data_IF_232712969508
#
_entry.id   IF_232712969508
#
_cell.length_a   1.000
_cell.length_b   1.000
_cell.length_c   1.000
_cell.angle_alpha   90.00
_cell.angle_beta   90.00
_cell.angle_gamma   90.00
#
_symmetry.space_group_name_H-M   'P 1'
#
loop_
_entity.id
_entity.type
_entity.pdbx_description
1 polymer ?
#
# COMPACT_ATOMS: atom_id res chain seq x y z
N UNK A 1 24.74 -16.73 -16.99
CA UNK A 1 25.49 -15.40 -16.74
C UNK A 1 24.87 -15.17 -15.35
N UNK A 2 25.59 -15.84 -14.00
CA UNK A 2 25.62 -15.63 -12.60
C UNK A 2 25.92 -14.17 -12.24
N UNK A 3 24.22 -13.93 -11.28
CA UNK A 3 24.35 -12.63 -10.78
C UNK A 3 24.36 -12.21 -9.18
N UNK A 4 25.71 -11.89 -8.43
CA UNK A 4 25.83 -11.85 -7.12
C UNK A 4 25.51 -10.67 -6.26
N UNK A 5 24.62 -10.83 -5.34
CA UNK A 5 24.78 -9.22 -4.88
C UNK A 5 24.87 -9.80 -3.18
N UNK A 6 24.88 -8.85 -2.41
CA UNK A 6 25.06 -8.94 -0.82
C UNK A 6 24.67 -7.91 -0.41
N UNK A 7 23.56 -8.11 1.30
CA UNK A 7 22.98 -6.87 1.53
C UNK A 7 22.34 -7.42 2.83
N UNK A 8 22.10 -6.33 3.82
CA UNK A 8 20.70 -6.86 4.68
C UNK A 8 19.55 -6.92 4.08
N UNK A 9 18.91 -7.72 4.68
CA UNK A 9 17.13 -7.89 4.29
C UNK A 9 16.60 -7.67 2.87
N UNK A 10 16.19 -6.91 2.32
CA UNK A 10 15.54 -6.91 1.13
C UNK A 10 16.84 -6.22 -0.47
N UNK A 11 18.25 -5.42 0.52
CA UNK A 11 19.01 -4.80 -0.49
C UNK A 11 19.04 -5.84 -1.73
N UNK A 12 19.73 -6.98 -1.50
CA UNK A 12 20.05 -7.46 -2.38
C UNK A 12 18.96 -8.11 -3.17
N UNK A 13 17.69 -8.72 -3.06
CA UNK A 13 16.61 -9.24 -4.01
C UNK A 13 16.33 -7.97 -4.30
N UNK A 14 16.05 -6.59 -3.99
CA UNK A 14 15.74 -5.23 -4.72
C UNK A 14 16.25 -4.81 -5.72
N UNK A 15 18.02 -5.30 -5.21
CA UNK A 15 19.06 -4.63 -6.61
C UNK A 15 18.55 -5.61 -7.60
N UNK A 16 19.49 -7.07 -7.49
CA UNK A 16 19.44 -8.03 -8.44
C UNK A 16 17.76 -8.00 -9.17
N UNK A 17 16.30 -7.74 -8.69
CA UNK A 17 15.56 -7.51 -9.28
C UNK A 17 15.46 -6.74 -10.23
N UNK A 18 16.20 -5.28 -9.88
CA UNK A 18 15.99 -4.19 -10.97
C UNK A 18 17.18 -4.08 -12.09
N UNK A 19 18.59 -5.36 -11.45
CA UNK A 19 19.71 -5.08 -12.54
C UNK A 19 18.60 -6.51 -13.66
N UNK A 20 18.01 -7.68 -13.14
CA UNK A 20 17.46 -8.22 -14.12
C UNK A 20 16.72 -7.80 -15.28
N UNK A 21 15.85 -7.09 -14.72
CA UNK A 21 14.78 -5.73 -15.77
C UNK A 21 15.62 -5.08 -16.88
N UNK A 22 16.62 -4.68 -16.27
CA UNK A 22 17.62 -3.90 -16.87
C UNK A 22 18.24 -4.64 -18.06
N UNK A 23 18.41 -6.04 -17.84
CA UNK A 23 19.16 -6.98 -18.38
C UNK A 23 18.14 -7.50 -19.34
N UNK A 24 17.44 -7.77 -19.04
CA UNK A 24 15.89 -8.00 -19.95
C UNK A 24 15.60 -7.20 -21.14
N UNK A 25 15.46 -5.86 -20.89
CA UNK A 25 15.60 -4.86 -21.69
C UNK A 25 16.72 -4.84 -22.62
N UNK A 26 17.62 -4.61 -22.10
CA UNK A 26 19.01 -4.85 -23.07
C UNK A 26 19.32 -5.71 -24.20
N UNK A 27 18.68 -6.75 -23.68
CA UNK A 27 19.16 -8.42 -24.27
C UNK A 27 17.70 -8.46 -25.10
N UNK A 28 16.66 -7.82 -25.21
CA UNK A 28 15.34 -8.54 -25.65
C UNK A 28 15.05 -9.66 -25.16
N UNK A 29 15.11 -9.74 -24.23
CA UNK A 29 14.24 -10.63 -23.66
C UNK A 29 12.98 -10.65 -22.87
N UNK A 30 12.33 -9.43 -23.29
CA UNK A 30 11.45 -9.21 -22.83
C UNK A 30 9.91 -9.20 -23.67
N UNK A 31 9.22 -10.26 -24.24
CA UNK A 31 8.32 -10.36 -24.79
C UNK A 31 6.91 -9.35 -24.07
N UNK A 32 6.98 -8.23 -25.25
CA UNK A 32 6.11 -7.15 -25.13
C UNK A 32 4.48 -7.53 -25.36
N UNK A 33 4.17 -8.75 -26.26
CA UNK A 33 2.79 -8.84 -26.52
C UNK A 33 2.70 -9.76 -25.33
N UNK A 34 3.21 -10.10 -24.43
CA UNK A 34 3.07 -11.65 -23.59
C UNK A 34 1.78 -10.69 -22.62
N UNK A 35 0.73 -11.02 -21.96
CA UNK A 35 0.29 -10.61 -20.74
C UNK A 35 0.24 -11.44 -19.83
N UNK A 36 0.75 -11.12 -18.77
CA UNK A 36 1.49 -11.85 -17.33
C UNK A 36 0.81 -11.40 -16.24
N UNK A 37 -0.46 -12.19 -15.71
CA UNK A 37 -0.74 -11.31 -14.32
C UNK A 37 -0.64 -13.02 -13.32
N UNK A 38 -0.64 -11.98 -11.54
CA UNK A 38 -0.08 -13.05 -11.10
C UNK A 38 -0.61 -12.84 -9.88
N UNK A 39 -1.21 -13.31 -8.63
CA UNK A 39 -1.43 -12.55 -7.31
C UNK A 39 0.08 -12.97 -6.85
N UNK A 40 0.36 -11.94 -5.87
CA UNK A 40 1.46 -12.15 -4.72
C UNK A 40 0.21 -12.13 -3.61
N UNK A 41 1.08 -13.27 -3.12
CA UNK A 41 0.12 -13.25 -1.28
C UNK A 41 0.54 -13.62 -0.43
N UNK A 42 0.34 -14.12 1.07
CA UNK A 42 1.08 -14.36 2.30
C UNK A 42 2.44 -13.55 2.26
N UNK A 43 1.65 -11.88 2.42
CA UNK A 43 2.51 -11.06 3.07
C UNK A 43 3.03 -10.86 3.92
N UNK A 44 3.85 -10.31 5.03
CA UNK A 44 4.12 -10.42 6.53
C UNK A 44 2.68 -9.01 6.60
N UNK A 45 2.50 -9.39 7.87
CA UNK A 45 1.42 -8.67 8.66
C UNK A 45 1.90 -7.18 9.01
N UNK A 46 3.23 -7.19 9.34
CA UNK A 46 4.10 -5.91 10.18
C UNK A 46 5.62 -5.87 9.70
N UNK A 47 6.70 -5.26 9.40
CA UNK A 47 7.61 -4.78 9.15
C UNK A 47 8.38 -4.10 10.18
N UNK A 48 9.69 -4.62 10.62
CA UNK A 48 10.61 -3.38 10.99
C UNK A 48 10.97 -2.24 10.31
N UNK A 49 10.45 -1.22 11.25
CA UNK A 49 10.95 0.07 10.52
C UNK A 49 12.09 0.50 11.02
N UNK A 50 13.10 0.55 10.24
CA UNK A 50 14.38 1.34 11.10
C UNK A 50 14.36 2.87 11.15
N UNK A 51 13.15 3.25 10.07
CA UNK A 51 12.90 4.71 10.75
C UNK A 51 12.76 5.09 12.05
N UNK A 52 11.71 4.07 12.26
CA UNK A 52 10.82 4.64 13.58
C UNK A 52 11.51 3.60 14.87
N UNK A 53 12.13 2.83 14.58
CA UNK A 53 12.78 1.74 15.26
C UNK A 53 11.56 1.04 16.43
N UNK A 54 10.68 0.40 15.54
CA UNK A 54 9.19 0.06 15.75
C UNK A 54 8.79 -1.44 14.59
N UNK A 55 7.82 -2.00 15.06
CA UNK A 55 6.68 -2.31 14.03
C UNK A 55 5.87 -1.80 13.22
N UNK A 56 6.01 -1.26 12.24
CA UNK A 56 4.70 -0.92 11.40
C UNK A 56 4.29 -1.68 10.98
N UNK A 57 2.67 -1.44 10.17
CA UNK A 57 2.06 -2.47 8.87
C UNK A 57 2.20 -2.72 8.21
N UNK A 58 2.25 -3.59 6.95
CA UNK A 58 2.70 -3.90 5.51
C UNK A 58 1.90 -3.02 5.04
N UNK A 59 0.72 -3.28 5.19
CA UNK A 59 -0.58 -2.64 4.08
C UNK A 59 -1.13 -1.81 4.98
N UNK A 60 -1.92 -1.66 5.86
CA UNK A 60 -2.87 -0.91 6.81
C UNK A 60 -3.02 -1.82 7.92
N UNK A 61 -2.90 -0.91 8.97
CA UNK A 61 -3.42 -1.56 10.50
C UNK A 61 -4.72 -2.43 11.11
N UNK A 62 -5.60 -2.27 9.62
CA UNK A 62 -6.55 -3.24 9.99
C UNK A 62 -6.65 -4.39 8.77
N UNK A 63 -5.66 -4.54 8.69
CA UNK A 63 -5.55 -6.26 8.01
C UNK A 63 -5.82 -7.27 8.38
N UNK A 64 -6.00 -8.32 8.45
CA UNK A 64 -6.37 -9.52 9.67
C UNK A 64 -5.05 -10.45 9.21
N UNK A 65 -4.60 -10.72 10.58
CA UNK A 65 -3.61 -11.90 10.44
C UNK A 65 -4.54 -13.10 9.79
N UNK A 66 -3.01 -13.99 9.49
CA UNK A 66 -3.91 -15.72 8.83
C UNK A 66 -4.23 -16.28 10.16
N UNK A 67 -5.43 -17.05 10.09
CA UNK A 67 -5.84 -17.64 11.32
C UNK A 67 -4.81 -18.79 12.03
N UNK A 68 -4.14 -19.49 11.11
CA UNK A 68 -2.69 -20.38 11.60
C UNK A 68 -1.74 -19.53 12.16
N UNK A 69 -1.56 -18.11 12.39
CA UNK A 69 -0.44 -17.47 12.68
C UNK A 69 -0.59 -16.83 14.14
N UNK A 70 -1.57 -17.14 14.55
CA UNK A 70 -2.63 -16.10 15.61
C UNK A 70 -1.70 -16.09 17.17
N UNK A 71 -1.33 -17.31 17.02
CA UNK A 71 -0.45 -18.06 18.09
C UNK A 71 0.85 -17.39 18.47
N UNK A 72 1.67 -16.42 17.45
CA UNK A 72 2.57 -16.09 17.45
C UNK A 72 2.89 -14.50 17.33
N UNK A 73 1.28 -14.04 17.23
CA UNK A 73 1.00 -12.32 17.23
C UNK A 73 1.99 -11.76 18.59
N UNK A 74 1.66 -12.60 19.62
CA UNK A 74 2.79 -11.53 20.27
C UNK A 74 4.34 -11.86 20.76
N UNK A 75 4.67 -13.31 20.28
CA UNK A 75 6.23 -13.75 20.66
C UNK A 75 6.72 -13.85 19.22
N UNK A 76 6.19 -13.42 18.09
CA UNK A 76 7.36 -13.43 17.12
C UNK A 76 6.19 -12.85 16.12
N UNK A 77 5.80 -11.51 16.30
CA UNK A 77 4.96 -10.62 15.55
C UNK A 77 5.70 -10.22 13.57
N UNK A 78 7.02 -10.55 13.57
CA UNK A 78 7.56 -10.54 12.42
C UNK A 78 7.26 -11.67 11.34
N UNK A 79 7.10 -12.78 11.55
CA UNK A 79 6.44 -14.00 11.42
C UNK A 79 5.33 -14.33 11.10
N UNK A 80 4.49 -13.54 11.33
CA UNK A 80 2.79 -14.06 11.33
C UNK A 80 2.75 -13.34 10.10
N UNK A 81 1.66 -13.71 8.79
CA UNK A 81 1.65 -13.33 7.66
C UNK A 81 -0.04 -13.16 7.66
N UNK A 82 0.18 -11.75 6.57
CA UNK A 82 -1.16 -10.97 6.50
C UNK A 82 -2.19 -11.92 5.72
N UNK A 83 -3.17 -11.50 5.90
CA UNK A 83 -4.88 -12.22 4.34
C UNK A 83 -4.76 -10.91 3.66
N UNK A 84 -3.48 -10.26 3.44
CA UNK A 84 -2.93 -9.50 2.42
C UNK A 84 -2.86 -10.64 0.92
N UNK A 85 -3.33 -9.68 -0.31
CA UNK A 85 -2.74 -9.94 -1.44
C UNK A 85 -2.80 -8.82 -2.57
N UNK A 86 -2.07 -8.69 -3.49
CA UNK A 86 -1.77 -7.48 -4.40
C UNK A 86 -1.75 -8.58 -5.93
N UNK A 87 -2.67 -7.93 -7.29
CA UNK A 87 -2.77 -8.68 -8.22
C UNK A 87 -1.78 -7.56 -9.35
N UNK A 88 -0.93 -8.43 -9.98
CA UNK A 88 0.28 -7.61 -10.73
C UNK A 88 -0.02 -8.26 -12.04
N UNK A 89 -0.04 -7.40 -12.78
CA UNK A 89 0.56 -7.61 -14.35
C UNK A 89 1.70 -6.84 -14.78
N UNK A 90 1.99 -7.66 -15.59
CA UNK A 90 3.32 -7.32 -16.32
C UNK A 90 4.30 -6.82 -15.63
N UNK A 91 4.12 -6.80 -14.08
CA UNK A 91 5.06 -6.62 -12.99
C UNK A 91 5.24 -5.04 -12.44
N UNK A 92 3.67 -4.51 -12.89
CA UNK A 92 3.53 -3.74 -12.54
C UNK A 92 1.96 -3.94 -11.02
N UNK A 93 1.50 -3.48 -10.26
CA UNK A 93 0.86 -3.29 -9.08
C UNK A 93 -0.08 -2.62 -10.22
N UNK A 94 -1.33 -3.42 -10.14
CA UNK A 94 -2.51 -3.14 -10.55
C UNK A 94 -3.48 -2.98 -9.74
N UNK A 95 -3.37 -3.55 -8.30
CA UNK A 95 -4.88 -3.18 -7.21
C UNK A 95 -4.33 -4.60 -6.13
N UNK A 96 -5.07 -3.80 -5.05
CA UNK A 96 -4.12 -4.41 -3.29
C UNK A 96 -5.24 -4.65 -2.81
N UNK A 97 -5.93 -5.60 -1.47
CA UNK A 97 -6.64 -5.97 -1.14
C UNK A 97 -6.19 -6.52 0.39
N UNK A 98 -6.97 -7.00 1.30
CA UNK A 98 -6.76 -7.50 2.25
C UNK A 98 -8.04 -7.79 2.97
N UNK A 99 -8.29 -9.11 3.72
CA UNK A 99 -9.40 -9.32 4.63
C UNK A 99 -9.25 -8.55 5.71
N UNK A 100 -10.49 -7.85 6.11
CA UNK A 100 -10.14 -6.82 7.49
C UNK A 100 -10.53 -7.91 8.16
N UNK A 101 -9.82 -7.29 9.94
CA UNK A 101 -10.61 -7.16 11.33
C UNK A 101 -11.79 -7.14 11.57
N UNK A 102 -12.50 -7.66 12.06
CA UNK A 102 -13.52 -7.65 12.59
C UNK A 102 -14.25 -7.86 14.44
N UNK A 103 -13.16 -8.06 14.66
CA UNK A 103 -13.11 -8.38 16.10
C UNK A 103 -12.58 -7.38 17.33
N UNK A 104 -12.87 -6.87 18.18
CA UNK A 104 -12.47 -5.60 18.41
C UNK A 104 -11.28 -5.83 19.50
N UNK A 105 -11.39 -6.86 20.05
CA UNK A 105 -10.18 -7.78 21.17
C UNK A 105 -8.46 -8.10 19.90
N UNK A 106 -8.96 -8.73 18.82
CA UNK A 106 -7.86 -8.54 17.79
C UNK A 106 -7.48 -7.29 17.14
N UNK A 107 -8.26 -6.28 17.15
CA UNK A 107 -7.70 -4.95 16.50
C UNK A 107 -7.00 -3.60 17.59
N UNK A 108 -7.41 -4.54 18.62
CA UNK A 108 -6.57 -3.75 19.77
C UNK A 108 -5.31 -4.85 20.50
N UNK A 109 -5.09 -6.01 20.25
CA UNK A 109 -3.73 -6.42 20.21
C UNK A 109 -2.96 -5.86 19.07
N UNK A 110 -3.51 -5.52 17.62
CA UNK A 110 -3.14 -4.89 16.64
C UNK A 110 -2.35 -3.95 16.91
N UNK A 111 -3.53 -2.82 17.45
CA UNK A 111 -2.77 -1.17 17.80
C UNK A 111 -1.45 -1.40 18.81
N UNK A 112 -1.98 -2.36 20.06
CA UNK A 112 -0.44 -2.64 20.98
C UNK A 112 0.48 -3.04 20.25
N UNK A 113 0.27 -3.43 19.27
CA UNK A 113 1.72 -4.22 18.63
C UNK A 113 2.49 -3.34 18.10
N UNK A 114 1.42 -2.03 17.12
CA UNK A 114 2.20 -1.03 16.14
C UNK A 114 2.02 -0.28 17.58
N UNK A 115 2.13 -0.21 18.88
CA UNK A 115 2.70 0.91 19.95
C UNK A 115 1.52 2.30 19.55
N UNK A 116 0.16 2.29 19.39
CA UNK A 116 -0.81 3.18 19.02
C UNK A 116 -1.98 2.59 20.96
N UNK A 117 -1.46 4.24 21.39
CA UNK A 117 -2.36 4.10 22.79
C UNK A 117 -3.86 4.02 22.36
N UNK A 118 -4.18 3.74 23.70
CA UNK A 118 -6.06 3.32 23.30
C UNK A 118 -6.69 4.77 23.34
N UNK A 119 -6.21 5.33 23.68
CA UNK A 119 -6.64 7.42 23.93
C UNK A 119 -6.18 7.62 22.03
N UNK A 120 -5.17 7.60 21.12
CA UNK A 120 -4.60 7.48 20.24
C UNK A 120 -5.56 6.93 19.48
N UNK A 121 -5.77 5.27 19.65
CA UNK A 121 -6.99 4.59 18.75
C UNK A 121 -8.17 5.09 18.67
N UNK A 122 -8.48 5.56 19.75
CA UNK A 122 -10.13 6.45 20.05
C UNK A 122 -10.21 7.52 19.26
N UNK A 123 -9.22 8.48 19.44
CA UNK A 123 -8.90 9.96 18.70
C UNK A 123 -9.07 9.80 17.33
N UNK A 124 -8.40 8.88 16.75
CA UNK A 124 -8.51 8.61 15.26
C UNK A 124 -9.29 7.33 14.67
N UNK A 125 -9.96 6.41 15.32
CA UNK A 125 -10.58 5.54 14.78
C UNK A 125 -11.04 5.15 15.76
N UNK A 126 -11.99 5.46 16.57
CA UNK A 126 -13.36 5.66 17.95
C UNK A 126 -14.18 4.95 16.92
N UNK A 127 -14.64 5.96 15.97
CA UNK A 127 -16.22 5.57 15.08
C UNK A 127 -15.85 3.77 14.77
N UNK A 128 -14.69 3.81 14.02
CA UNK A 128 -14.41 2.21 13.57
C UNK A 128 -14.63 1.18 14.53
N UNK A 129 -13.50 1.30 15.91
CA UNK A 129 -14.04 0.54 17.00
C UNK A 129 -15.34 0.35 17.92
N UNK A 130 -15.69 1.34 17.51
CA UNK A 130 -17.30 1.26 18.13
C UNK A 130 -17.91 0.37 17.04
N UNK A 131 -18.14 0.53 15.64
CA UNK A 131 -18.68 -0.14 14.91
C UNK A 131 -18.23 -1.56 14.78
N UNK A 132 -16.59 -2.22 15.38
CA UNK A 132 -16.64 -3.54 15.81
C UNK A 132 -17.60 -4.14 16.57
N UNK A 133 -18.27 -3.39 17.43
CA UNK A 133 -18.94 -4.36 18.62
C UNK A 133 -20.10 -4.65 18.38
N UNK A 134 -20.66 -3.94 17.32
CA UNK A 134 -22.05 -3.74 17.06
C UNK A 134 -22.46 -5.58 16.00
N UNK A 135 -21.38 -6.45 16.32
CA UNK A 135 -22.01 -7.30 15.09
C UNK A 135 -20.92 -7.12 13.97
N UNK A 136 -19.92 -6.60 13.21
CA UNK A 136 -19.51 -6.44 12.46
C UNK A 136 -18.95 -8.27 11.87
N UNK A 137 -19.52 -7.99 10.42
CA UNK A 137 -19.55 -9.23 9.39
C UNK A 137 -17.71 -9.32 9.63
N UNK A 138 -17.31 -10.69 8.78
CA UNK A 138 -15.88 -10.86 8.73
C UNK A 138 -16.09 -10.38 6.86
N UNK A 139 -15.20 -9.35 6.47
CA UNK A 139 -15.26 -8.89 5.34
C UNK A 139 -13.71 -8.45 4.55
N UNK A 140 -13.79 -8.28 3.53
CA UNK A 140 -12.52 -7.78 2.94
C UNK A 140 -12.94 -6.87 1.21
N UNK A 141 -11.85 -6.50 0.91
CA UNK A 141 -11.99 -5.91 -0.06
C UNK A 141 -10.58 -5.90 -1.14
N UNK A 142 -10.73 -5.07 -2.11
CA UNK A 142 -9.57 -4.76 -2.99
C UNK A 142 -10.21 -3.77 -3.66
N UNK A 143 -8.42 -2.89 -4.09
CA UNK A 143 -8.95 -1.54 -4.73
C UNK A 143 -8.42 -1.79 -5.90
N UNK A 144 -8.11 -1.59 -7.02
CA UNK A 144 -8.14 -1.51 -8.13
C UNK A 144 -7.50 0.36 -8.81
N UNK A 145 -6.26 -0.15 -9.34
CA UNK A 145 -5.51 1.27 -9.89
C UNK A 145 -5.63 1.08 -11.28
N UNK A 146 -6.94 1.87 -11.36
CA UNK A 146 -7.55 2.14 -12.83
C UNK A 146 -7.04 2.83 -13.81
N UNK A 147 -6.40 3.61 -13.48
CA UNK A 147 -5.75 4.72 -14.30
C UNK A 147 -4.35 3.88 -15.12
N UNK A 148 -3.88 3.24 -13.78
CA UNK A 148 -2.67 1.76 -14.45
C UNK A 148 -3.17 0.76 -15.09
N UNK A 149 -4.41 0.08 -14.90
CA UNK A 149 -4.77 -0.71 -15.55
C UNK A 149 -5.18 -0.03 -17.34
N UNK A 150 -5.96 1.04 -17.46
CA UNK A 150 -6.04 1.57 -18.48
C UNK A 150 -4.93 2.04 -19.09
N UNK A 151 -3.94 2.31 -19.13
CA UNK A 151 -2.55 2.96 -19.63
C UNK A 151 -1.70 1.42 -19.99
N UNK A 152 -1.75 0.46 -19.06
CA UNK A 152 -1.64 -0.79 -19.67
C UNK A 152 -1.89 -0.81 -20.84
N UNK A 153 -3.40 -1.34 -20.88
CA UNK A 153 -3.97 -1.79 -21.75
C UNK A 153 -4.08 -1.22 -23.04
N UNK A 154 -4.07 0.34 -22.86
CA UNK A 154 -3.70 0.94 -24.35
C UNK A 154 -2.07 0.77 -24.29
N UNK A 155 -1.17 0.41 -23.59
CA UNK A 155 0.12 0.55 -24.40
C UNK A 155 0.99 1.99 -23.79
N UNK A 156 -0.04 2.48 -23.05
CA UNK A 156 0.91 3.70 -22.58
C UNK A 156 1.83 3.97 -21.67
N UNK A 157 3.05 4.40 -22.16
CA UNK A 157 3.48 4.85 -20.79
C UNK A 157 3.69 5.26 -19.52
N UNK A 158 2.56 6.36 -19.46
CA UNK A 158 2.22 6.99 -18.40
C UNK A 158 1.03 7.23 -18.07
N UNK A 159 0.58 7.37 -17.13
CA UNK A 159 -0.91 6.92 -16.44
C UNK A 159 -2.19 8.56 -16.67
N UNK A 160 -0.79 10.02 -17.12
CA UNK A 160 -1.11 10.97 -17.69
C UNK A 160 -2.34 10.84 -18.88
N UNK A 161 -1.52 9.77 -19.72
CA UNK A 161 -2.09 9.71 -21.52
C UNK A 161 -3.32 9.10 -21.63
N UNK A 162 -3.50 8.43 -20.46
CA UNK A 162 -4.94 7.95 -19.87
C UNK A 162 -6.18 9.32 -19.17
N UNK A 163 -5.75 10.27 -18.58
CA UNK A 163 -6.21 11.04 -17.86
C UNK A 163 -6.94 12.58 -18.63
N UNK A 164 -7.97 13.22 -19.04
CA UNK A 164 -8.26 14.09 -19.71
C UNK A 164 -7.78 15.34 -19.18
N UNK A 165 -7.64 15.64 -17.83
CA UNK A 165 -7.34 16.34 -17.58
C UNK A 165 -5.78 16.45 -16.55
N UNK A 166 -4.52 15.48 -16.29
CA UNK A 166 -3.50 15.23 -15.37
C UNK A 166 -2.87 16.23 -15.08
N UNK A 167 -2.80 16.11 -14.13
CA UNK A 167 -1.08 17.14 -13.08
C UNK A 167 -0.04 16.84 -13.43
N UNK A 168 1.32 17.76 -13.06
CA UNK A 168 2.54 17.08 -12.81
C UNK A 168 2.55 16.53 -11.76
N UNK A 169 4.13 16.09 -11.99
CA UNK A 169 4.58 15.33 -10.27
C UNK A 169 4.19 16.36 -9.27
N UNK A 170 4.52 17.69 -9.50
CA UNK A 170 4.20 18.80 -8.77
C UNK A 170 2.67 19.12 -8.19
N UNK A 171 1.92 18.37 -8.25
CA UNK A 171 0.60 18.45 -8.23
C UNK A 171 0.41 19.66 -9.31
N UNK A 172 0.54 20.33 -10.38
CA UNK A 172 0.16 21.27 -10.89
C UNK A 172 -0.92 21.21 -11.95
N UNK A 173 -1.69 22.05 -12.35
CA UNK A 173 -2.73 22.21 -13.71
C UNK A 173 -1.84 22.95 -14.46
N UNK A 174 -1.36 22.73 -15.71
CA UNK A 174 -0.88 23.63 -16.04
C UNK A 174 -1.99 24.24 -17.06
N UNK A 175 -3.06 23.16 -17.52
CA UNK A 175 -4.04 24.17 -18.08
C UNK A 175 -5.00 25.22 -17.50
N UNK A 176 -5.58 24.36 -16.16
CA UNK A 176 -6.14 25.46 -15.33
C UNK A 176 -4.99 26.93 -14.89
N UNK A 177 -4.06 26.44 -14.61
CA UNK A 177 -2.99 27.67 -13.56
C UNK A 177 -3.47 27.03 -12.22
N UNK A 178 -3.44 25.94 -11.88
CA UNK A 178 -3.96 25.38 -10.32
C UNK A 178 -2.42 24.92 -9.62
N UNK A 179 -2.19 24.85 -8.11
CA UNK A 179 -3.10 25.60 -7.45
C UNK A 179 -2.85 27.50 -7.73
N UNK A 180 -3.94 28.37 -7.21
CA UNK A 180 -3.61 29.44 -7.32
C UNK A 180 -4.19 30.19 -5.85
N UNK A 181 -3.67 31.68 -5.79
CA UNK A 181 -3.98 32.45 -4.65
C UNK A 181 -5.44 32.06 -4.40
N UNK A 182 -5.67 32.54 -3.26
CA UNK A 182 -7.28 32.60 -2.71
C UNK A 182 -7.41 34.15 -2.24
N UNK A 183 -8.72 34.25 -2.14
CA UNK A 183 -9.00 35.89 -1.54
C UNK A 183 -8.42 35.85 -0.32
N UNK A 184 -8.25 36.59 0.37
CA UNK A 184 -7.69 36.86 2.08
C UNK A 184 -9.62 36.93 3.00
N UNK A 185 -10.60 37.48 1.96
CA UNK A 185 -11.82 37.16 2.96
C UNK A 185 -12.27 35.67 2.81
N UNK A 186 -11.81 35.05 1.82
CA UNK A 186 -12.56 33.29 1.40
C UNK A 186 -11.57 32.54 3.10
N UNK A 187 -10.27 33.30 3.07
CA UNK A 187 -9.38 32.76 4.05
C UNK A 187 -9.99 32.87 5.94
N UNK A 188 -10.12 34.19 6.10
CA UNK A 188 -11.13 34.83 7.14
C UNK A 188 -13.01 33.77 7.55
N UNK A 189 -13.12 33.82 6.30
CA UNK A 189 -14.96 33.39 6.19
C UNK A 189 -14.26 31.55 6.58
N UNK A 190 -13.05 30.98 6.29
CA UNK A 190 -12.56 29.72 6.77
C UNK A 190 -12.07 29.09 8.04
N UNK A 191 -11.64 30.79 8.71
CA UNK A 191 -10.76 30.64 10.05
C UNK A 191 -9.23 30.45 9.43
N UNK A 192 -8.91 30.85 8.31
CA UNK A 192 -7.42 29.92 7.62
C UNK A 192 -6.30 31.30 7.82
N UNK A 193 -6.60 32.53 8.08
CA UNK A 193 -5.69 34.14 7.95
C UNK A 193 -5.25 34.14 10.24
N UNK A 194 -4.53 33.30 9.98
CA UNK A 194 -3.65 33.36 11.66
C UNK A 194 -2.02 34.28 10.80
#
# INVERSE_FOLDING_TARGET
LTLIAGGKGYEAPVLLGQFRLRLGQREGLIDEDRTSLSWVVDFPLMEWSETEQRLVSMHHPFTSPRPEDLDRLEDDPAAVRARAYDLVLNGNEIGGGSIRIHQADLQARIFRLLKISDEEAKARFGFFLDALQYGTPPHGGIALGLDRIVALVAGEPSIRDVMAFPKTAAAVDLMAGSPSTVDRRQLRELHLDG
#
